data_IF_893918580471
#
_entry.id   IF_893918580471
#
_cell.length_a   1.000
_cell.length_b   1.000
_cell.length_c   1.000
_cell.angle_alpha   90.00
_cell.angle_beta   90.00
_cell.angle_gamma   90.00
#
_symmetry.space_group_name_H-M   'P 1'
#
loop_
_entity.id
_entity.type
_entity.pdbx_description
1 polymer ?
#
# COMPACT_ATOMS: atom_id res chain seq x y z
N UNK A 1 21.44 -27.90 -42.39
CA UNK A 1 22.15 -26.05 -41.37
C UNK A 1 20.90 -26.54 -40.35
N UNK A 2 21.84 -26.63 -39.48
CA UNK A 2 21.41 -26.39 -37.83
C UNK A 2 21.44 -25.16 -37.51
N UNK A 3 20.00 -23.66 -37.99
CA UNK A 3 19.93 -23.08 -36.98
C UNK A 3 20.17 -22.72 -35.72
N UNK A 4 21.23 -22.16 -35.51
CA UNK A 4 21.50 -21.50 -33.98
C UNK A 4 20.26 -20.35 -34.04
N UNK A 5 19.37 -20.23 -33.04
CA UNK A 5 17.85 -19.46 -32.42
C UNK A 5 19.35 -18.70 -31.74
N UNK A 6 19.32 -17.32 -32.52
CA UNK A 6 19.96 -16.23 -31.58
C UNK A 6 19.11 -15.95 -29.83
N UNK A 7 19.39 -16.45 -28.81
CA UNK A 7 18.85 -16.85 -27.92
C UNK A 7 19.13 -15.19 -27.23
N UNK A 8 19.78 -14.33 -27.39
CA UNK A 8 19.89 -13.38 -26.95
C UNK A 8 19.21 -12.38 -27.76
N UNK A 9 19.10 -12.26 -29.07
CA UNK A 9 17.87 -11.54 -29.59
C UNK A 9 16.68 -11.26 -28.45
N UNK A 10 16.07 -12.93 -28.90
CA UNK A 10 14.79 -12.98 -27.92
C UNK A 10 14.79 -12.87 -26.51
N UNK A 11 15.48 -12.50 -25.67
CA UNK A 11 15.84 -12.25 -24.37
C UNK A 11 15.48 -10.54 -24.41
N UNK A 12 16.61 -10.05 -25.31
CA UNK A 12 16.69 -8.80 -25.53
C UNK A 12 15.34 -7.83 -25.89
N UNK A 13 14.87 -8.40 -26.75
CA UNK A 13 13.09 -8.25 -27.96
C UNK A 13 12.06 -8.55 -26.68
N UNK A 14 11.98 -9.63 -25.69
CA UNK A 14 10.98 -9.73 -24.55
C UNK A 14 11.60 -8.72 -23.44
N UNK A 15 12.55 -8.49 -23.12
CA UNK A 15 12.90 -7.07 -22.33
C UNK A 15 12.11 -5.99 -22.53
N UNK A 16 12.71 -5.57 -23.70
CA UNK A 16 12.62 -4.24 -24.89
C UNK A 16 10.94 -4.51 -25.25
N UNK A 17 10.31 -5.35 -25.14
CA UNK A 17 8.67 -5.19 -25.20
C UNK A 17 8.18 -5.12 -23.76
N UNK A 18 8.79 -6.19 -22.87
CA UNK A 18 8.45 -5.35 -21.60
C UNK A 18 8.22 -4.07 -21.10
N UNK A 19 9.51 -3.23 -21.23
CA UNK A 19 9.80 -2.03 -21.44
C UNK A 19 8.86 -1.32 -22.17
N UNK A 20 8.22 -1.66 -23.13
CA UNK A 20 7.60 -0.68 -23.66
C UNK A 20 5.91 -0.53 -23.20
N UNK A 21 6.37 -1.95 -23.28
CA UNK A 21 4.76 -2.73 -22.48
C UNK A 21 4.27 -1.74 -21.44
N UNK A 22 5.62 -1.75 -20.46
CA UNK A 22 5.28 -1.07 -19.33
C UNK A 22 5.21 0.47 -19.00
N UNK A 23 5.91 0.76 -20.50
CA UNK A 23 5.65 2.74 -20.78
C UNK A 23 3.94 2.52 -20.95
N UNK A 24 3.30 1.73 -21.96
CA UNK A 24 2.07 1.77 -22.55
C UNK A 24 1.26 1.63 -21.40
N UNK A 25 1.10 0.07 -20.39
CA UNK A 25 0.29 -0.37 -19.38
C UNK A 25 0.74 0.40 -18.52
N UNK A 26 1.58 1.18 -17.80
CA UNK A 26 1.88 1.88 -16.88
C UNK A 26 0.98 3.72 -17.01
N UNK A 27 0.53 4.13 -18.23
CA UNK A 27 0.25 5.30 -18.45
C UNK A 27 -1.44 4.87 -19.02
N UNK A 28 -1.81 3.38 -19.09
CA UNK A 28 -3.11 2.86 -19.51
C UNK A 28 -4.30 2.33 -18.24
N UNK A 29 -3.59 2.36 -17.34
CA UNK A 29 -4.83 2.28 -16.31
C UNK A 29 -4.95 3.63 -15.32
N UNK A 30 -3.97 4.80 -15.86
CA UNK A 30 -4.97 5.95 -15.27
C UNK A 30 -6.27 6.22 -15.87
N UNK A 31 -6.44 5.74 -16.86
CA UNK A 31 -7.89 5.34 -17.42
C UNK A 31 -9.22 4.42 -16.70
N UNK A 32 -8.94 3.22 -15.98
CA UNK A 32 -9.67 2.09 -16.10
C UNK A 32 -9.55 1.51 -14.32
N UNK A 33 -10.25 2.47 -13.45
CA UNK A 33 -10.26 1.69 -12.12
C UNK A 33 -12.01 1.67 -11.91
N UNK A 34 -12.45 0.54 -11.39
CA UNK A 34 -13.89 -0.03 -11.29
C UNK A 34 -14.01 0.24 -9.74
N UNK A 35 -14.30 0.25 -9.21
CA UNK A 35 -15.31 0.26 -7.90
C UNK A 35 -15.22 -0.62 -7.30
N UNK A 36 -14.97 -1.10 -6.31
CA UNK A 36 -15.11 -2.55 -5.61
C UNK A 36 -16.08 -1.87 -3.99
N UNK A 37 -16.92 -2.88 -3.62
CA UNK A 37 -17.67 -2.04 -2.51
C UNK A 37 -16.89 -2.83 -0.88
N UNK A 38 -17.00 -2.13 -0.04
CA UNK A 38 -16.37 -2.25 1.16
C UNK A 38 -17.38 -3.40 1.78
N UNK A 39 -17.39 -4.56 2.61
CA UNK A 39 -17.55 -5.60 3.35
C UNK A 39 -18.56 -5.14 4.10
N UNK A 40 -19.63 -5.51 4.90
CA UNK A 40 -20.23 -5.17 6.12
C UNK A 40 -20.54 -6.31 6.88
N UNK A 41 -19.81 -5.69 8.54
CA UNK A 41 -19.94 -7.25 9.71
C UNK A 41 -20.97 -6.54 10.56
N UNK A 42 -21.74 -7.00 10.93
CA UNK A 42 -22.72 -7.50 11.64
C UNK A 42 -22.16 -7.26 13.39
N UNK A 43 -22.80 -6.24 14.10
CA UNK A 43 -22.20 -6.44 15.72
C UNK A 43 -23.32 -6.54 17.00
N UNK A 44 -22.86 -7.27 18.05
CA UNK A 44 -23.69 -7.58 18.68
C UNK A 44 -24.19 -6.47 20.02
N UNK A 45 -25.16 -6.25 20.68
CA UNK A 45 -25.91 -5.22 21.35
C UNK A 45 -25.39 -4.83 22.65
N UNK A 46 -24.15 -4.25 22.75
CA UNK A 46 -24.08 -3.64 23.90
C UNK A 46 -24.53 -1.92 24.29
N UNK A 47 -25.41 -1.92 25.33
CA UNK A 47 -26.23 -0.78 25.90
C UNK A 47 -25.14 0.45 26.26
N UNK A 48 -24.65 1.68 25.33
CA UNK A 48 -24.22 2.81 25.39
C UNK A 48 -25.20 3.95 25.36
N UNK A 49 -24.85 5.00 26.03
CA UNK A 49 -25.35 6.39 25.55
C UNK A 49 -24.00 7.11 24.86
N UNK A 50 -24.89 7.81 24.03
CA UNK A 50 -23.48 8.33 23.29
C UNK A 50 -24.32 10.13 23.45
N UNK A 51 -23.46 10.74 24.44
CA UNK A 51 -23.76 12.01 24.34
C UNK A 51 -22.63 12.88 23.58
N UNK A 52 -22.74 14.14 23.33
CA UNK A 52 -22.10 15.33 22.40
C UNK A 52 -21.63 14.83 20.90
N UNK A 53 -21.72 13.53 20.76
CA UNK A 53 -21.33 13.41 19.12
C UNK A 53 -22.27 14.18 18.46
N UNK A 54 -22.23 15.11 17.81
CA UNK A 54 -23.20 15.76 16.37
C UNK A 54 -23.05 14.34 15.52
N UNK A 55 -23.68 13.48 15.66
CA UNK A 55 -24.33 13.00 14.44
C UNK A 55 -25.09 14.58 14.02
N UNK A 56 -24.71 14.96 13.42
CA UNK A 56 -25.58 15.99 12.50
C UNK A 56 -26.32 15.21 11.07
N UNK A 57 -26.47 14.02 11.03
CA UNK A 57 -27.08 13.29 9.81
C UNK A 57 -27.99 11.90 10.96
N UNK A 58 -28.33 11.73 11.69
CA UNK A 58 -29.20 10.79 12.26
C UNK A 58 -30.49 10.44 11.03
N UNK A 59 -30.41 9.23 10.74
CA UNK A 59 -31.40 9.19 9.79
C UNK A 59 -32.67 8.96 11.11
N UNK A 60 -34.18 9.30 10.42
CA UNK A 60 -35.32 8.53 11.71
C UNK A 60 -35.36 7.23 11.84
N UNK A 61 -35.27 6.94 13.01
CA UNK A 61 -35.55 5.68 13.04
C UNK A 61 -37.07 5.18 12.61
N UNK A 62 -37.96 6.21 12.54
CA UNK A 62 -39.10 6.22 12.02
C UNK A 62 -39.35 6.21 10.54
N UNK A 63 -38.47 5.98 9.65
CA UNK A 63 -38.29 5.47 8.59
C UNK A 63 -38.70 3.96 8.39
N UNK A 64 -40.09 3.70 7.04
CA UNK A 64 -39.55 2.19 6.61
C UNK A 64 -38.19 1.44 6.17
N UNK A 65 -37.65 0.43 6.76
CA UNK A 65 -36.58 0.37 6.81
C UNK A 65 -36.08 0.23 5.30
N UNK A 66 -36.46 0.25 4.15
CA UNK A 66 -36.03 0.03 2.62
C UNK A 66 -35.65 2.00 2.65
N UNK A 67 -36.27 2.87 3.57
CA UNK A 67 -35.66 3.82 3.12
C UNK A 67 -34.96 4.50 4.00
N UNK A 68 -34.85 4.01 5.31
CA UNK A 68 -33.70 4.37 5.86
C UNK A 68 -32.67 3.75 5.46
N UNK A 69 -32.79 2.81 4.69
CA UNK A 69 -31.46 1.82 4.20
C UNK A 69 -30.83 2.76 2.96
N UNK A 70 -31.96 3.32 2.19
CA UNK A 70 -31.54 4.14 1.07
C UNK A 70 -30.73 5.30 1.58
N UNK A 71 -31.69 5.83 2.74
CA UNK A 71 -31.38 7.81 2.98
C UNK A 71 -29.47 6.97 4.19
N UNK A 72 -29.41 5.83 4.54
CA UNK A 72 -28.11 5.55 5.22
C UNK A 72 -27.31 5.50 4.54
N UNK A 73 -27.34 4.61 2.63
CA UNK A 73 -26.26 4.57 1.68
C UNK A 73 -26.57 5.74 1.48
N UNK A 74 -27.49 6.70 1.12
CA UNK A 74 -27.56 8.17 0.53
C UNK A 74 -26.32 9.49 1.37
N UNK A 75 -26.31 8.90 2.81
CA UNK A 75 -25.85 9.70 3.45
C UNK A 75 -24.31 8.84 3.71
N UNK A 76 -23.97 7.99 3.95
CA UNK A 76 -23.03 7.22 3.71
C UNK A 76 -21.96 8.00 2.12
N UNK A 77 -22.48 7.68 1.19
CA UNK A 77 -22.50 8.29 -0.20
C UNK A 77 -22.32 9.70 -0.09
N UNK A 78 -22.51 10.41 0.84
CA UNK A 78 -22.70 11.91 1.03
C UNK A 78 -21.31 12.35 2.46
N UNK A 79 -21.29 11.31 3.13
CA UNK A 79 -19.83 11.38 3.64
C UNK A 79 -19.10 11.16 2.79
N UNK A 80 -18.86 10.11 1.87
CA UNK A 80 -17.50 10.33 0.48
C UNK A 80 -17.32 11.85 0.02
N UNK A 81 -18.68 12.04 0.26
CA UNK A 81 -18.54 13.60 -0.55
C UNK A 81 -18.36 14.82 -0.46
N UNK A 82 -18.94 14.83 1.43
CA UNK A 82 -19.00 16.18 1.77
C UNK A 82 -18.17 16.19 2.85
N UNK A 83 -17.69 15.23 3.86
CA UNK A 83 -17.04 15.18 5.00
C UNK A 83 -15.11 16.17 4.39
N UNK A 84 -14.83 16.60 3.27
CA UNK A 84 -13.91 16.82 3.13
C UNK A 84 -13.80 18.46 2.35
N UNK A 85 -15.26 18.90 1.60
CA UNK A 85 -14.73 19.67 0.19
C UNK A 85 -13.78 19.52 -0.94
N UNK A 86 -13.29 18.34 -0.56
CA UNK A 86 -11.91 17.49 -1.41
C UNK A 86 -12.93 16.63 -1.98
N UNK A 87 -13.89 17.05 -2.85
CA UNK A 87 -14.06 15.98 -4.17
C UNK A 87 -12.60 15.48 -4.73
N UNK A 88 -12.46 14.54 -4.70
CA UNK A 88 -11.25 13.36 -5.95
C UNK A 88 -11.86 13.99 -6.77
N UNK A 89 -12.16 15.49 -7.75
CA UNK A 89 -12.57 15.06 -8.97
C UNK A 89 -11.25 14.53 -9.71
N UNK A 90 -11.42 13.47 -10.58
CA UNK A 90 -10.62 12.99 -11.89
C UNK A 90 -9.23 14.40 -11.85
N UNK A 91 -8.71 15.02 -11.13
CA UNK A 91 -7.64 16.18 -11.84
C UNK A 91 -6.91 15.07 -12.44
N UNK A 92 -6.48 15.28 -14.29
CA UNK A 92 -5.49 14.41 -14.81
C UNK A 92 -4.31 14.66 -14.18
N UNK A 93 -3.71 15.16 -13.22
CA UNK A 93 -2.40 15.29 -13.01
C UNK A 93 -1.69 14.70 -12.34
N UNK A 94 -1.18 13.66 -12.45
CA UNK A 94 0.13 12.81 -11.98
C UNK A 94 -0.44 12.17 -10.34
N UNK A 95 -1.41 11.25 -10.53
CA UNK A 95 -1.01 9.73 -10.10
C UNK A 95 0.18 8.77 -10.63
N UNK A 96 1.63 8.75 -10.20
CA UNK A 96 2.24 8.18 -10.02
C UNK A 96 2.37 7.21 -9.00
N UNK A 97 0.83 7.12 -8.84
CA UNK A 97 0.09 5.77 -7.80
C UNK A 97 0.58 4.50 -8.45
N UNK A 98 1.88 3.46 -8.04
CA UNK A 98 1.16 1.69 -8.77
C UNK A 98 0.14 1.47 -7.60
N UNK A 99 -0.93 0.64 -8.45
CA UNK A 99 -2.07 0.65 -8.04
C UNK A 99 -1.94 -0.02 -6.09
N UNK A 100 -2.06 0.55 -5.11
CA UNK A 100 -1.96 0.08 -3.65
C UNK A 100 -0.47 -0.21 -3.41
N UNK A 101 0.01 0.98 -3.98
CA UNK A 101 2.04 0.92 -3.64
C UNK A 101 1.99 0.51 -2.31
N UNK A 102 2.85 -0.49 -2.09
CA UNK A 102 3.38 -0.53 -0.79
C UNK A 102 4.30 0.02 -0.17
N UNK A 103 4.48 1.47 -0.85
CA UNK A 103 5.62 1.88 -0.24
C UNK A 103 5.34 3.77 0.08
N UNK A 104 6.37 4.76 -0.09
CA UNK A 104 5.91 5.97 -0.21
C UNK A 104 5.26 6.47 -1.42
N UNK A 105 4.47 6.53 -1.55
CA UNK A 105 3.87 7.64 -2.36
C UNK A 105 3.57 9.10 -2.12
N UNK A 106 3.53 9.96 -3.63
CA UNK A 106 3.73 10.96 -3.91
C UNK A 106 2.38 11.64 -4.94
N UNK A 107 1.32 12.10 -3.64
CA UNK A 107 -0.07 12.63 -4.31
C UNK A 107 -0.35 14.34 -3.93
N UNK A 108 -0.87 14.70 -5.36
CA UNK A 108 -1.57 16.44 -5.15
C UNK A 108 -3.07 15.90 -4.99
N UNK A 109 -3.84 16.43 -4.16
CA UNK A 109 -4.97 17.05 -3.91
C UNK A 109 -5.78 17.86 -4.21
N UNK A 110 -6.75 18.66 -5.04
CA UNK A 110 -7.09 19.60 -5.37
C UNK A 110 -8.59 19.58 -4.32
N UNK A 111 -8.52 20.82 -3.13
CA UNK A 111 -9.52 20.97 -2.31
C UNK A 111 -10.35 22.14 -3.15
N UNK A 112 -11.97 21.37 -3.23
CA UNK A 112 -12.82 22.14 -3.82
C UNK A 112 -13.67 23.30 -2.88
N UNK A 113 -13.10 24.46 -2.42
CA UNK A 113 -13.75 25.18 -1.55
C UNK A 113 -15.03 26.15 -2.60
N UNK A 114 -16.15 25.43 -2.29
CA UNK A 114 -17.54 26.12 -3.17
C UNK A 114 -17.68 27.35 -3.69
N UNK A 115 -16.59 28.61 -3.08
CA UNK A 115 -16.58 29.92 -3.58
C UNK A 115 -15.30 30.55 -3.72
N UNK A 116 -14.17 30.13 -3.86
CA UNK A 116 -12.68 30.32 -4.41
C UNK A 116 -12.38 29.11 -5.17
N UNK A 117 -11.16 29.23 -6.43
CA UNK A 117 -10.13 27.82 -6.93
C UNK A 117 -9.52 27.40 -6.11
N UNK A 118 -9.71 26.08 -6.16
CA UNK A 118 -9.51 24.73 -5.60
C UNK A 118 -8.07 25.34 -4.94
N UNK A 119 -7.59 25.16 -4.13
CA UNK A 119 -6.25 24.87 -2.84
C UNK A 119 -5.72 23.57 -3.38
N UNK A 120 -4.54 23.46 -4.19
CA UNK A 120 -4.13 22.06 -3.92
C UNK A 120 -3.25 22.57 -2.76
N UNK A 121 -2.94 21.03 -2.43
CA UNK A 121 -2.01 20.70 -1.38
C UNK A 121 -1.67 19.26 -1.94
N UNK A 122 -0.13 19.23 -1.62
CA UNK A 122 0.74 18.42 -1.59
C UNK A 122 0.72 16.91 -0.54
N UNK A 123 1.00 15.90 -0.59
CA UNK A 123 0.55 14.96 0.22
C UNK A 123 1.69 13.78 -0.25
N UNK A 124 2.21 13.15 0.91
CA UNK A 124 3.13 12.21 1.35
C UNK A 124 2.15 10.72 2.14
N UNK A 125 2.16 10.18 0.88
CA UNK A 125 1.18 8.92 1.70
C UNK A 125 2.10 7.69 2.22
N UNK A 126 1.76 7.50 3.69
CA UNK A 126 2.91 6.70 4.49
C UNK A 126 1.84 5.46 4.44
N UNK A 127 1.74 4.34 2.97
CA UNK A 127 0.75 3.53 3.18
C UNK A 127 1.33 2.05 3.76
N UNK A 128 2.67 2.05 4.63
CA UNK A 128 2.95 0.84 6.01
C UNK A 128 2.55 1.66 6.94
N UNK A 129 1.99 3.08 7.35
CA UNK A 129 1.11 3.42 8.33
C UNK A 129 0.01 3.89 8.51
N UNK A 130 -0.80 3.30 9.87
CA UNK A 130 -2.41 3.39 9.89
C UNK A 130 -2.44 3.53 11.46
N UNK A 131 -4.07 4.45 11.34
CA UNK A 131 -4.50 4.84 12.66
C UNK A 131 -4.73 3.17 13.05
N UNK A 132 -4.52 3.46 14.65
CA UNK A 132 -5.26 2.29 15.25
C UNK A 132 -6.36 2.11 15.47
N UNK A 133 -7.42 1.81 14.39
CA UNK A 133 -8.86 1.61 14.46
C UNK A 133 -9.07 0.16 14.61
N UNK A 134 -9.89 0.00 16.01
CA UNK A 134 -10.30 -0.93 15.93
C UNK A 134 -11.90 -0.78 14.79
N UNK A 135 -11.60 -1.67 13.88
CA UNK A 135 -12.79 -1.99 13.01
C UNK A 135 -14.33 -2.05 13.24
N UNK A 136 -14.44 -2.42 14.73
CA UNK A 136 -15.60 -2.56 14.98
C UNK A 136 -16.62 -0.94 15.78
N UNK A 137 -17.02 -0.20 15.78
CA UNK A 137 -17.76 0.80 15.31
C UNK A 137 -18.29 0.89 17.18
N UNK A 138 -18.10 -0.25 17.55
CA UNK A 138 -18.86 -0.43 18.78
C UNK A 138 -18.19 -0.98 20.22
N UNK A 139 -16.77 -0.61 19.66
CA UNK A 139 -15.33 -0.90 20.58
C UNK A 139 -15.18 0.76 21.34
N UNK A 140 -15.69 0.53 22.30
CA UNK A 140 -15.21 2.01 23.31
C UNK A 140 -13.64 2.27 22.90
N UNK A 141 -13.16 2.04 21.60
CA UNK A 141 -12.18 2.72 21.65
C UNK A 141 -11.88 2.76 19.99
N UNK A 142 -12.98 3.04 19.20
CA UNK A 142 -12.78 3.72 17.46
C UNK A 142 -12.55 4.77 18.16
N UNK A 143 -11.00 4.80 17.31
CA UNK A 143 -10.63 6.30 17.02
C UNK A 143 -11.27 7.04 15.53
N UNK A 144 -12.15 7.88 15.81
CA UNK A 144 -12.51 8.12 14.24
C UNK A 144 -11.67 9.19 13.70
N UNK A 145 -11.49 9.76 12.47
CA UNK A 145 -11.18 10.92 11.79
C UNK A 145 -12.06 11.74 11.43
N UNK A 146 -11.73 13.33 11.55
CA UNK A 146 -12.74 14.11 10.41
C UNK A 146 -11.78 15.49 10.05
N UNK A 147 -12.33 15.66 8.99
CA UNK A 147 -11.81 17.49 9.09
C UNK A 147 -12.50 18.56 9.21
N UNK A 148 -12.73 19.31 10.08
CA UNK A 148 -13.29 20.56 10.67
C UNK A 148 -12.70 21.79 10.18
N UNK A 149 -13.30 22.55 9.53
CA UNK A 149 -12.58 23.66 8.97
C UNK A 149 -11.23 23.82 8.42
N UNK A 150 -10.76 22.55 7.59
CA UNK A 150 -9.88 22.79 6.76
C UNK A 150 -8.94 22.26 7.86
N UNK A 151 -9.07 21.73 9.22
CA UNK A 151 -8.05 21.43 10.03
C UNK A 151 -8.32 19.89 10.27
N UNK A 152 -7.27 19.01 10.35
CA UNK A 152 -7.70 17.42 10.73
C UNK A 152 -7.55 17.31 12.40
N UNK A 153 -8.67 16.42 12.43
CA UNK A 153 -8.87 16.00 14.19
C UNK A 153 -9.16 14.56 14.04
N UNK A 154 -8.69 14.20 15.43
CA UNK A 154 -9.39 12.66 15.71
C UNK A 154 -10.02 12.62 16.78
N UNK A 155 -11.06 12.11 16.78
CA UNK A 155 -12.44 11.89 18.07
C UNK A 155 -11.88 10.47 18.72
N UNK A 156 -11.39 10.77 20.23
CA UNK A 156 -10.96 9.75 20.86
C UNK A 156 -12.09 9.45 21.84
N UNK A 157 -13.01 8.09 21.92
CA UNK A 157 -14.00 7.96 22.70
C UNK A 157 -13.55 8.11 24.60
N UNK A 158 -13.95 8.68 25.23
CA UNK A 158 -13.81 9.02 26.99
C UNK A 158 -15.05 8.23 27.57
N UNK A 159 -14.76 7.42 27.89
CA UNK A 159 -15.46 6.35 28.55
C UNK A 159 -15.59 7.06 30.00
N UNK A 160 -17.00 7.56 30.02
CA UNK A 160 -17.23 7.76 31.66
C UNK A 160 -18.59 6.80 32.08
N UNK A 161 -18.64 6.92 33.48
CA UNK A 161 -19.06 6.01 34.19
C UNK A 161 -20.20 6.96 34.19
N UNK A 162 -21.57 6.61 33.90
CA UNK A 162 -22.58 7.23 34.57
C UNK A 162 -23.36 7.01 36.68
N UNK A 163 -23.56 8.15 36.79
CA UNK A 163 -23.93 8.12 37.80
C UNK A 163 -24.88 7.27 38.48
N UNK A 164 -25.77 6.56 38.10
CA UNK A 164 -26.55 5.77 38.13
C UNK A 164 -26.26 4.50 38.24
N UNK A 165 -26.76 3.75 38.93
CA UNK A 165 -26.53 2.39 39.25
C UNK A 165 -26.98 1.21 37.86
N UNK A 166 -26.94 1.84 36.80
CA UNK A 166 -27.64 1.04 35.76
C UNK A 166 -26.32 0.14 34.89
N UNK A 167 -25.54 0.31 35.72
CA UNK A 167 -24.12 -0.17 34.72
C UNK A 167 -23.46 0.10 33.40
N UNK A 168 -24.69 1.41 32.61
CA UNK A 168 -24.53 2.03 31.69
C UNK A 168 -23.01 2.58 31.65
N UNK A 169 -22.52 2.71 30.51
CA UNK A 169 -21.50 3.83 30.63
C UNK A 169 -21.76 5.06 28.91
N UNK A 170 -21.43 6.36 29.71
CA UNK A 170 -21.35 7.48 28.99
C UNK A 170 -20.51 7.39 28.09
N UNK A 171 -20.57 7.45 26.74
CA UNK A 171 -19.63 7.71 25.55
C UNK A 171 -19.40 9.06 25.31
N UNK A 172 -18.78 10.18 25.49
CA UNK A 172 -18.11 11.23 25.13
C UNK A 172 -16.98 11.30 24.14
N UNK A 173 -16.95 11.95 23.46
CA UNK A 173 -15.71 12.09 22.12
C UNK A 173 -15.02 13.08 22.70
N UNK A 174 -13.25 13.37 22.76
CA UNK A 174 -12.55 14.35 22.50
C UNK A 174 -11.65 14.45 20.92
N UNK A 175 -12.33 15.77 20.76
CA UNK A 175 -11.48 16.15 19.73
C UNK A 175 -9.96 17.01 19.83
N UNK A 176 -8.88 16.09 19.01
CA UNK A 176 -7.71 16.28 19.35
C UNK A 176 -7.30 16.83 18.12
N UNK A 177 -6.46 17.83 17.58
CA UNK A 177 -5.66 18.38 16.51
C UNK A 177 -4.95 17.39 16.38
N UNK A 178 -4.34 17.28 14.86
CA UNK A 178 -3.75 16.27 14.35
C UNK A 178 -2.84 16.98 13.15
N UNK A 179 -1.40 16.11 12.75
CA UNK A 179 -1.32 17.67 11.54
C UNK A 179 -0.66 16.33 10.60
N UNK A 180 -1.43 15.15 10.40
CA UNK A 180 -1.28 14.67 9.28
C UNK A 180 -3.15 14.29 8.77
N UNK A 181 -3.49 14.01 8.18
CA UNK A 181 -4.69 13.13 6.94
C UNK A 181 -4.94 11.73 6.87
N UNK A 182 -5.87 11.15 6.93
CA UNK A 182 -6.55 10.20 6.42
C UNK A 182 -7.21 10.19 5.26
N UNK A 183 -7.08 9.13 4.39
CA UNK A 183 -7.97 9.07 3.53
C UNK A 183 -8.89 8.38 3.76
N UNK A 184 -10.22 8.59 3.55
CA UNK A 184 -11.86 7.02 3.81
C UNK A 184 -11.18 6.21 3.25
N UNK A 185 -10.66 6.19 1.50
CA UNK A 185 -10.16 4.90 0.95
C UNK A 185 -9.14 3.97 1.59
N UNK A 186 -7.81 4.83 2.03
CA UNK A 186 -6.76 4.04 2.00
C UNK A 186 -6.47 4.35 4.15
N UNK A 187 -6.49 2.91 4.14
CA UNK A 187 -6.11 3.06 6.00
C UNK A 187 -4.82 3.67 5.98
N UNK A 188 -3.90 3.82 5.36
CA UNK A 188 -3.06 4.77 5.34
C UNK A 188 -2.80 6.14 5.70
N UNK A 189 -1.68 6.72 6.23
CA UNK A 189 -1.49 8.45 7.07
C UNK A 189 -1.44 8.89 6.15
N UNK A 190 -1.27 10.61 5.57
CA UNK A 190 -1.27 11.28 4.08
C UNK A 190 -0.42 12.52 5.23
N UNK A 191 0.70 12.91 4.96
CA UNK A 191 1.66 13.82 5.42
C UNK A 191 1.47 15.06 4.86
N UNK A 192 0.87 16.26 5.14
CA UNK A 192 0.60 17.35 3.73
C UNK A 192 2.27 17.85 3.92
N UNK A 193 2.90 18.57 2.88
CA UNK A 193 4.18 18.74 2.43
C UNK A 193 4.17 19.79 1.86
N UNK A 194 4.90 20.47 1.46
CA UNK A 194 5.08 22.07 0.83
C UNK A 194 5.35 21.33 -0.86
N UNK A 195 5.27 22.03 -1.88
CA UNK A 195 5.30 21.79 -3.29
C UNK A 195 6.89 21.90 -3.40
N UNK A 196 7.56 22.78 -2.56
CA UNK A 196 9.40 22.11 -2.84
C UNK A 196 9.66 20.70 -2.68
N UNK A 197 9.07 20.25 -0.92
CA UNK A 197 9.28 18.65 -0.92
C UNK A 197 8.67 17.76 -1.57
N UNK A 198 7.68 18.25 -1.90
CA UNK A 198 6.95 17.11 -2.63
C UNK A 198 7.70 17.23 -4.44
N UNK A 199 8.25 18.38 -5.05
CA UNK A 199 8.90 17.95 -6.05
C UNK A 199 9.84 17.12 -5.93
N UNK A 200 11.08 17.73 -4.82
CA UNK A 200 12.24 17.12 -4.21
C UNK A 200 11.80 15.68 -3.88
N UNK A 201 10.83 15.37 -3.38
CA UNK A 201 10.51 13.92 -3.26
C UNK A 201 10.49 13.37 -4.62
N UNK A 202 9.89 13.36 -5.29
CA UNK A 202 9.66 13.12 -7.05
C UNK A 202 10.06 12.62 -7.57
N UNK A 203 11.47 13.80 -7.43
CA UNK A 203 12.41 13.45 -8.38
C UNK A 203 13.40 12.68 -7.78
N UNK A 204 13.66 12.30 -6.23
CA UNK A 204 13.94 11.28 -6.13
C UNK A 204 13.84 9.86 -6.45
N UNK A 205 12.31 9.76 -5.80
CA UNK A 205 11.02 8.25 -5.95
C UNK A 205 11.10 7.74 -7.50
N UNK A 206 11.25 8.49 -8.33
CA UNK A 206 10.44 8.46 -9.74
C UNK A 206 12.29 7.45 -9.85
N UNK A 207 12.75 7.76 -10.35
CA UNK A 207 14.51 7.39 -10.64
C UNK A 207 14.50 5.71 -9.68
N UNK A 208 14.61 5.96 -8.77
CA UNK A 208 14.30 4.49 -7.83
C UNK A 208 13.66 3.73 -8.37
N UNK A 209 12.12 4.16 -8.16
CA UNK A 209 11.10 3.40 -9.01
C UNK A 209 11.46 2.37 -10.38
N UNK A 210 11.55 3.91 -11.40
CA UNK A 210 11.83 3.09 -11.78
C UNK A 210 13.19 1.83 -12.77
N UNK A 211 14.37 1.96 -11.71
CA UNK A 211 15.36 1.39 -11.24
C UNK A 211 14.75 0.15 -10.92
N UNK A 212 14.25 0.13 -9.47
CA UNK A 212 13.21 -1.33 -8.96
C UNK A 212 12.55 -1.95 -10.46
N UNK A 213 12.10 -1.37 -11.27
CA UNK A 213 10.96 -1.97 -12.24
C UNK A 213 12.28 -2.97 -13.03
N UNK A 214 13.37 -2.32 -13.87
CA UNK A 214 14.24 -2.52 -14.73
C UNK A 214 15.12 -3.33 -13.98
N UNK A 215 15.12 -3.43 -12.61
CA UNK A 215 15.99 -4.57 -12.10
C UNK A 215 15.05 -5.68 -11.89
N UNK A 216 13.45 -5.76 -11.63
CA UNK A 216 12.66 -7.05 -11.88
C UNK A 216 12.53 -7.24 -12.80
N UNK A 217 12.95 -6.86 -14.23
CA UNK A 217 12.71 -7.06 -15.58
C UNK A 217 13.91 -7.94 -15.54
N UNK A 218 15.43 -7.59 -15.54
CA UNK A 218 16.51 -8.41 -14.89
C UNK A 218 16.46 -9.71 -14.29
N UNK A 219 15.94 -9.45 -13.53
CA UNK A 219 15.09 -11.07 -12.17
C UNK A 219 14.98 -12.00 -13.31
N UNK A 220 13.90 -11.79 -14.23
CA UNK A 220 13.06 -12.62 -15.04
C UNK A 220 13.95 -12.79 -16.05
N UNK A 221 14.85 -11.82 -16.81
CA UNK A 221 15.62 -12.47 -17.57
C UNK A 221 16.61 -13.70 -17.74
N UNK A 222 17.40 -13.37 -16.16
CA UNK A 222 18.18 -14.02 -15.72
C UNK A 222 17.57 -15.32 -14.98
N UNK A 223 16.49 -15.49 -14.70
CA UNK A 223 15.61 -16.53 -15.04
C UNK A 223 15.54 -17.52 -15.90
N UNK A 224 15.17 -16.66 -17.10
CA UNK A 224 14.59 -17.18 -18.64
C UNK A 224 16.27 -17.70 -19.41
N UNK A 225 17.37 -16.84 -18.80
CA UNK A 225 18.55 -17.42 -19.41
C UNK A 225 19.10 -18.73 -18.46
N UNK A 226 18.46 -19.21 -17.59
CA UNK A 226 19.00 -20.24 -16.59
C UNK A 226 18.21 -21.32 -17.30
N UNK A 227 17.05 -21.22 -17.33
CA UNK A 227 16.02 -22.02 -17.90
C UNK A 227 16.51 -22.45 -19.28
N UNK A 228 16.81 -21.83 -20.34
CA UNK A 228 17.43 -22.06 -21.70
C UNK A 228 18.50 -22.43 -21.15
N UNK A 229 19.37 -22.25 -20.53
CA UNK A 229 20.93 -23.24 -20.30
C UNK A 229 21.08 -24.61 -19.61
N UNK A 230 19.53 -24.75 -19.20
CA UNK A 230 19.63 -25.81 -18.45
C UNK A 230 19.03 -27.25 -19.62
N UNK A 231 18.10 -26.23 -20.40
CA UNK A 231 17.37 -27.21 -21.45
C UNK A 231 18.84 -27.66 -22.79
N UNK A 232 19.84 -26.83 -22.83
CA UNK A 232 20.78 -27.00 -23.71
C UNK A 232 22.22 -28.07 -22.65
N UNK A 233 21.83 -28.49 -21.61
CA UNK A 233 23.18 -29.31 -20.92
C UNK A 233 23.41 -28.40 -20.06
N UNK A 234 23.98 -26.52 -20.02
CA UNK A 234 24.82 -26.87 -19.57
C UNK A 234 24.11 -25.53 -18.18
N UNK A 235 23.73 -26.76 -17.24
CA UNK A 235 23.03 -26.71 -16.06
C UNK A 235 23.83 -26.53 -15.50
N UNK A 236 24.96 -26.90 -14.70
CA UNK A 236 26.13 -26.96 -14.02
C UNK A 236 27.34 -25.72 -14.07
N UNK A 237 27.38 -24.73 -14.76
CA UNK A 237 28.03 -23.34 -15.02
C UNK A 237 28.23 -22.63 -13.86
N UNK A 238 29.07 -21.55 -13.36
CA UNK A 238 29.32 -20.92 -12.64
C UNK A 238 28.54 -19.77 -12.91
N UNK A 239 28.45 -19.66 -14.22
CA UNK A 239 27.12 -18.22 -14.64
C UNK A 239 25.69 -19.05 -13.86
N UNK A 240 25.26 -20.06 -14.19
CA UNK A 240 24.07 -20.36 -13.94
C UNK A 240 23.73 -20.62 -12.41
N UNK A 241 25.34 -20.62 -11.30
CA UNK A 241 25.08 -20.78 -9.77
C UNK A 241 24.81 -19.04 -9.67
N UNK A 242 25.57 -18.65 -10.33
CA UNK A 242 25.58 -16.88 -10.09
C UNK A 242 24.13 -16.15 -10.48
N UNK A 243 23.48 -16.47 -11.67
CA UNK A 243 22.11 -16.37 -11.38
C UNK A 243 21.27 -16.64 -10.35
N UNK A 244 21.11 -18.01 -10.52
CA UNK A 244 20.61 -18.45 -9.06
C UNK A 244 20.28 -17.99 -7.84
N UNK A 245 21.83 -17.50 -7.27
CA UNK A 245 22.19 -16.71 -6.08
C UNK A 245 21.82 -15.37 -6.02
N UNK A 246 22.01 -14.88 -7.18
CA UNK A 246 21.25 -13.34 -7.28
C UNK A 246 19.50 -13.49 -7.08
N UNK A 247 19.20 -14.51 -7.80
CA UNK A 247 17.89 -14.44 -7.65
C UNK A 247 17.04 -14.48 -6.18
N UNK A 248 17.66 -15.57 -5.43
CA UNK A 248 17.66 -15.98 -4.18
C UNK A 248 17.96 -14.86 -3.27
N UNK A 249 18.74 -14.26 -3.86
CA UNK A 249 19.35 -12.92 -2.44
C UNK A 249 17.83 -11.73 -2.51
N UNK A 250 17.60 -11.67 -3.53
CA UNK A 250 16.69 -10.18 -3.97
C UNK A 250 15.45 -10.49 -3.75
N UNK A 251 15.14 -11.92 -3.81
CA UNK A 251 14.09 -12.66 -3.61
C UNK A 251 13.77 -12.45 -1.53
N UNK A 252 14.46 -12.71 -1.08
CA UNK A 252 14.95 -13.04 0.21
C UNK A 252 15.39 -11.23 1.02
N UNK A 253 15.97 -10.47 0.25
CA UNK A 253 15.90 -9.14 0.62
C UNK A 253 15.04 -8.33 0.62
N UNK A 254 14.08 -8.11 -0.75
CA UNK A 254 12.81 -7.58 -0.46
C UNK A 254 11.76 -7.41 0.31
N UNK A 255 11.11 -7.72 1.91
CA UNK A 255 10.76 -7.75 2.90
C UNK A 255 11.69 -7.00 3.52
N UNK A 256 12.81 -7.24 3.79
CA UNK A 256 13.48 -6.32 4.94
C UNK A 256 13.74 -5.05 3.79
N UNK A 257 13.88 -4.74 2.61
CA UNK A 257 14.20 -3.65 2.01
C UNK A 257 12.53 -2.74 2.44
N UNK A 258 11.74 -3.28 2.23
CA UNK A 258 10.24 -2.64 2.66
C UNK A 258 10.08 -2.75 3.96
N UNK A 259 10.27 -3.13 4.92
CA UNK A 259 10.24 -3.05 6.25
C UNK A 259 11.46 -1.85 6.75
N UNK A 260 12.34 -1.76 5.84
CA UNK A 260 13.43 -0.71 6.04
C UNK A 260 12.82 0.68 5.38
N UNK A 261 12.04 0.65 4.42
CA UNK A 261 11.48 1.98 3.89
C UNK A 261 10.40 2.77 4.73
N UNK A 262 9.51 1.55 5.55
CA UNK A 262 8.77 2.15 6.66
C UNK A 262 9.09 2.52 7.87
N UNK A 263 10.88 2.24 8.01
CA UNK A 263 11.08 2.40 8.89
C UNK A 263 11.87 3.74 9.18
N UNK A 264 12.40 4.02 8.23
CA UNK A 264 13.09 5.44 7.45
C UNK A 264 11.63 6.80 7.55
N UNK A 265 10.79 6.19 6.81
CA UNK A 265 9.16 7.15 6.57
C UNK A 265 9.12 7.59 8.01
N UNK A 266 9.13 6.26 9.30
CA UNK A 266 9.05 6.62 10.44
C UNK A 266 9.98 8.04 10.93
N UNK A 267 11.00 7.88 10.81
CA UNK A 267 12.36 8.56 11.36
C UNK A 267 12.17 9.82 10.85
N UNK A 268 11.66 10.20 9.18
CA UNK A 268 11.73 11.48 8.75
C UNK A 268 10.88 12.48 9.25
N UNK A 269 9.72 11.50 9.37
CA UNK A 269 8.54 12.08 9.60
C UNK A 269 7.99 11.77 10.94
N UNK A 270 8.85 11.82 11.95
CA UNK A 270 8.40 11.37 13.68
C UNK A 270 8.02 12.77 14.15
N UNK A 271 7.93 13.37 13.90
CA UNK A 271 6.81 14.78 14.16
C UNK A 271 5.58 14.42 14.31
N UNK A 272 4.90 14.49 13.21
CA UNK A 272 3.78 13.60 12.22
C UNK A 272 3.30 12.70 13.69
N UNK A 273 3.91 11.93 13.71
CA UNK A 273 3.07 10.58 14.24
C UNK A 273 3.10 11.18 15.84
N UNK A 274 1.76 10.09 16.40
CA UNK A 274 0.97 10.23 17.80
C UNK A 274 1.11 9.08 18.03
N UNK A 275 0.35 8.70 19.29
CA UNK A 275 0.47 7.32 20.37
C UNK A 275 -0.02 6.34 18.94
N UNK A 276 -1.46 7.17 18.43
CA UNK A 276 -2.49 6.37 17.91
C UNK A 276 -2.31 5.37 16.31
N UNK A 277 -0.91 6.33 16.07
CA UNK A 277 -0.36 5.87 14.53
C UNK A 277 0.42 4.32 15.01
N UNK A 278 -0.38 3.22 14.05
CA UNK A 278 0.89 2.03 14.19
C UNK A 278 1.40 1.40 13.17
N UNK A 279 2.14 1.13 12.79
CA UNK A 279 2.83 0.78 11.39
C UNK A 279 1.75 -0.16 11.26
N UNK A 280 1.18 -0.55 9.93
CA UNK A 280 0.22 -1.40 9.13
C UNK A 280 0.94 -2.67 9.68
N UNK A 281 0.66 -3.87 10.55
CA UNK A 281 0.87 -5.09 10.47
C UNK A 281 1.57 -5.44 9.59
N UNK A 282 3.42 -5.79 9.55
CA UNK A 282 3.75 -6.07 8.73
C UNK A 282 2.85 -7.20 7.62
N UNK A 283 3.22 -7.11 6.38
CA UNK A 283 1.89 -7.77 5.86
C UNK A 283 3.07 -9.35 5.22
N UNK A 284 2.90 -10.17 6.27
CA UNK A 284 3.51 -11.38 6.81
C UNK A 284 2.96 -12.34 5.24
N UNK A 285 1.88 -12.05 5.24
CA UNK A 285 1.01 -13.22 4.36
C UNK A 285 1.82 -13.20 3.35
N UNK A 286 2.00 -11.64 2.67
CA UNK A 286 2.68 -11.27 1.30
C UNK A 286 4.68 -11.74 1.58
N UNK A 287 4.83 -11.08 2.53
CA UNK A 287 6.07 -11.40 2.33
C UNK A 287 6.79 -13.08 2.76
N UNK A 288 6.22 -13.73 3.73
CA UNK A 288 6.45 -14.90 3.48
C UNK A 288 6.82 -16.09 2.47
N UNK A 289 5.55 -15.67 1.21
CA UNK A 289 5.70 -15.88 -0.19
C UNK A 289 7.07 -15.63 -0.36
N UNK A 290 7.58 -14.15 -1.11
CA UNK A 290 9.04 -13.81 -1.41
C UNK A 290 9.70 -14.46 -0.42
N UNK A 291 9.89 -14.85 0.70
CA UNK A 291 11.10 -15.56 1.56
C UNK A 291 11.02 -16.74 1.00
N UNK A 292 9.98 -17.41 0.97
CA UNK A 292 9.64 -18.80 0.28
C UNK A 292 10.39 -19.18 -0.47
N UNK A 293 9.77 -18.67 -1.92
CA UNK A 293 10.10 -18.45 -3.00
C UNK A 293 11.75 -18.07 -3.15
N UNK A 294 12.50 -17.16 -2.29
CA UNK A 294 13.58 -16.89 -2.14
C UNK A 294 14.79 -18.09 -1.07
N UNK A 295 13.93 -18.48 -0.50
CA UNK A 295 14.67 -19.54 0.19
C UNK A 295 14.27 -21.27 -0.92
N UNK A 296 13.57 -21.34 -1.58
CA UNK A 296 13.59 -22.28 -2.92
C UNK A 296 14.44 -22.16 -3.47
N UNK A 297 14.72 -20.66 -4.29
CA UNK A 297 16.09 -20.57 -4.97
C UNK A 297 17.00 -20.72 -4.57
N UNK A 298 17.63 -20.70 -2.92
CA UNK A 298 18.65 -20.66 -2.16
C UNK A 298 19.68 -22.49 -1.92
N UNK A 299 17.98 -22.94 -1.94
CA UNK A 299 18.35 -24.65 -2.03
C UNK A 299 18.60 -24.89 -3.62
N UNK A 300 18.04 -24.74 -4.44
CA UNK A 300 18.35 -25.21 -5.87
C UNK A 300 19.75 -24.61 -6.22
N UNK A 301 20.34 -23.64 -5.43
CA UNK A 301 21.32 -22.98 -5.99
C UNK A 301 22.70 -23.90 -5.12
N UNK A 302 22.53 -24.10 -3.94
CA UNK A 302 22.87 -25.01 -3.18
C UNK A 302 22.68 -26.69 -4.06
N UNK A 303 21.69 -27.12 -4.52
CA UNK A 303 22.13 -28.52 -5.00
C UNK A 303 22.72 -28.33 -5.76
N UNK A 304 22.58 -27.38 -6.62
CA UNK A 304 23.32 -27.32 -8.28
C UNK A 304 24.86 -26.94 -8.12
N UNK A 305 25.16 -26.10 -7.04
CA UNK A 305 26.50 -25.92 -6.74
C UNK A 305 27.37 -27.31 -5.83
N UNK A 306 26.40 -28.46 -5.27
CA UNK A 306 27.30 -29.53 -5.25
C UNK A 306 26.86 -30.35 -5.77
N UNK A 307 26.41 -30.63 -7.18
CA UNK A 307 26.14 -31.33 -8.79
C UNK A 307 27.53 -30.82 -9.37
N UNK A 308 27.33 -29.54 -9.05
CA UNK A 308 28.84 -29.08 -10.00
C UNK A 308 29.80 -29.74 -9.48
N UNK A 309 30.26 -29.54 -7.93
CA UNK A 309 31.37 -29.91 -7.26
C UNK A 309 31.52 -31.48 -8.00
N UNK A 310 30.33 -32.36 -7.78
CA UNK A 310 30.78 -33.75 -8.12
C UNK A 310 30.88 -33.77 -9.45
N UNK A 311 30.52 -33.10 -10.81
CA UNK A 311 30.62 -33.34 -11.51
C UNK A 311 32.71 -32.77 -12.43
N UNK A 312 32.98 -31.95 -11.27
CA UNK A 312 34.17 -32.05 -11.27
C UNK A 312 35.06 -32.37 -10.86
N UNK A 313 34.46 -33.29 -9.89
CA UNK A 313 35.47 -34.69 -9.40
C UNK A 313 35.70 -35.59 -10.08
N UNK A 314 34.09 -36.15 -10.46
CA UNK A 314 34.25 -37.09 -11.69
C UNK A 314 35.22 -37.20 -12.94
N UNK A 315 35.06 -35.78 -13.59
CA UNK A 315 35.84 -35.37 -14.97
C UNK A 315 37.24 -35.69 -14.32
N UNK A 316 37.91 -35.31 -13.23
CA UNK A 316 38.97 -36.00 -12.51
C UNK A 316 39.84 -37.15 -12.58
N UNK A 317 38.58 -37.97 -12.63
CA UNK A 317 39.12 -39.30 -12.12
C UNK A 317 38.79 -40.43 -13.39
N UNK A 318 38.58 -39.51 -14.28
CA UNK A 318 38.52 -40.76 -15.73
C UNK A 318 39.73 -40.45 -16.48
#
# INVERSE_FOLDING_TARGET
>A
MKKTFNTDLIVNALILFAVLAYIVLGVLPLILIKKSDPFSGWAESNCYQVSGHKNSYAVSDTLPYYQYKKKLEEQKNKRYYTINGIQSGLSPVSRISFSKSQYLDARSMMQWNHTKLGIHRYFIDLNGWILNRYIDEYKTDSISFEVKSGKPYLYKPLISKLKDNSGCQLLTYTEEPVKYWQLERHAGISIPVSESFFNVARWIIMPVSFGLIVYFLYLIALFLKFIVDVSRGASFTNVNLRRLLIIAVSLLVYPFLRFFTDGLAWIIFHTYFNSDIRMAGFDWGNASRWVGAGLVFLLLFKAFRQAKKLQEEHDLTI
#
